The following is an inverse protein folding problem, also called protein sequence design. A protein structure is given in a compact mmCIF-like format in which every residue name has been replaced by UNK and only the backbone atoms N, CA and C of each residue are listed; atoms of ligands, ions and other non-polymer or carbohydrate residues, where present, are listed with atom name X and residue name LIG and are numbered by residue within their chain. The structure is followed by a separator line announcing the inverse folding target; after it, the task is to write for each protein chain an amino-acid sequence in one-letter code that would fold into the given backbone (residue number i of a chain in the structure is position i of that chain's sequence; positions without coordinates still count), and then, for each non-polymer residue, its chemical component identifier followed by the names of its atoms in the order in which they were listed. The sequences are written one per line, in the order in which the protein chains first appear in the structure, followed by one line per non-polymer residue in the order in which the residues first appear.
data_IF_140652182508
#
_entry.id   IF_140652182508
#
_cell.length_a   1.000
_cell.length_b   1.000
_cell.length_c   1.000
_cell.angle_alpha   90.00
_cell.angle_beta   90.00
_cell.angle_gamma   90.00
#
_symmetry.space_group_name_H-M   'P 1'
#
loop_
_entity.id
_entity.type
_entity.pdbx_description
1 polymer ?
#
# COMPACT_ATOMS: atom_id res chain seq x y z
N UNK A 1 0.35 20.31 25.87
CA UNK A 1 -0.86 19.04 25.20
C UNK A 1 -0.08 18.89 23.98
N UNK A 2 0.49 17.48 24.65
CA UNK A 2 1.04 16.47 23.43
C UNK A 2 -0.29 16.37 21.90
N UNK A 3 0.11 16.38 21.47
CA UNK A 3 -1.08 16.06 20.14
C UNK A 3 -1.19 14.86 19.48
N UNK A 4 -1.87 13.95 20.28
CA UNK A 4 -1.70 12.62 19.80
C UNK A 4 -1.71 12.67 18.51
N UNK A 5 -0.34 11.82 18.10
CA UNK A 5 -0.87 11.67 16.57
C UNK A 5 -2.49 10.54 16.40
N UNK A 6 -2.92 11.14 15.36
CA UNK A 6 -4.00 10.69 14.70
C UNK A 6 -4.01 9.32 14.84
N UNK A 7 -4.98 8.44 14.89
CA UNK A 7 -5.28 6.77 15.05
C UNK A 7 -4.68 6.42 13.56
N UNK A 8 -4.34 5.44 13.13
CA UNK A 8 -3.93 4.85 11.98
C UNK A 8 -5.05 4.56 11.05
N UNK A 9 -5.86 3.78 12.13
CA UNK A 9 -7.43 2.94 11.22
C UNK A 9 -8.32 3.82 11.38
N UNK A 10 -8.81 3.92 10.39
CA UNK A 10 -10.40 3.98 10.12
C UNK A 10 -11.11 3.45 10.05
N UNK A 11 -11.78 2.96 10.87
CA UNK A 11 -13.19 2.31 10.84
C UNK A 11 -14.49 2.77 10.21
N UNK A 12 -15.11 2.50 9.02
CA UNK A 12 -16.32 3.16 8.56
C UNK A 12 -16.88 3.68 9.73
N UNK A 13 -17.37 4.89 9.57
CA UNK A 13 -18.66 5.54 10.60
C UNK A 13 -20.14 5.66 10.13
N UNK A 14 -20.30 5.25 9.17
CA UNK A 14 -21.37 4.35 8.24
C UNK A 14 -21.98 3.09 8.98
N UNK A 15 -23.44 2.90 8.60
CA UNK A 15 -23.88 1.15 8.57
C UNK A 15 -22.84 0.48 7.58
N UNK A 16 -22.65 -0.95 8.11
CA UNK A 16 -22.51 -1.82 7.26
C UNK A 16 -24.05 -2.20 6.57
N UNK A 17 -23.78 -2.65 5.51
CA UNK A 17 -24.85 -3.31 4.14
C UNK A 17 -25.14 -4.19 4.20
N UNK A 18 -26.91 -4.75 3.57
CA UNK A 18 -26.40 -6.46 2.86
C UNK A 18 -25.92 -6.34 1.77
N UNK A 19 -24.83 -6.91 1.58
CA UNK A 19 -24.60 -7.27 -0.01
C UNK A 19 -24.74 -7.99 -0.81
N UNK A 20 -25.58 -9.01 0.08
CA UNK A 20 -26.04 -10.31 -0.82
C UNK A 20 -27.08 -9.73 -1.94
N UNK A 21 -27.96 -9.13 -1.96
CA UNK A 21 -28.70 -8.33 -3.26
C UNK A 21 -27.97 -8.20 -4.62
N UNK A 22 -27.24 -7.33 -3.84
CA UNK A 22 -25.97 -6.82 -5.39
C UNK A 22 -25.12 -7.90 -5.86
N UNK A 23 -24.45 -8.85 -5.05
CA UNK A 23 -23.95 -9.76 -5.45
C UNK A 23 -24.36 -10.90 -6.18
N UNK A 24 -25.58 -11.23 -6.06
CA UNK A 24 -26.87 -12.12 -7.21
C UNK A 24 -27.31 -11.10 -8.55
N UNK A 25 -26.73 -10.03 -8.24
CA UNK A 25 -26.97 -9.60 -9.46
C UNK A 25 -26.20 -10.22 -11.06
N UNK A 26 -26.63 -10.35 -12.08
CA UNK A 26 -25.60 -10.47 -13.51
C UNK A 26 -24.68 -9.48 -13.96
N UNK A 27 -25.18 -8.22 -13.47
CA UNK A 27 -24.62 -7.21 -13.97
C UNK A 27 -24.37 -5.97 -13.05
N UNK A 28 -23.46 -5.28 -12.71
CA UNK A 28 -23.18 -4.65 -11.39
C UNK A 28 -23.44 -2.86 -12.20
N UNK A 29 -24.25 -1.73 -11.65
CA UNK A 29 -24.11 -0.84 -11.80
C UNK A 29 -23.17 0.43 -11.79
N UNK A 30 -22.56 1.38 -11.97
CA UNK A 30 -21.82 2.56 -10.81
C UNK A 30 -22.20 2.81 -9.78
N UNK A 31 -23.47 2.52 -9.02
CA UNK A 31 -23.90 2.62 -7.56
C UNK A 31 -23.45 1.53 -6.77
N UNK A 32 -23.79 0.08 -7.61
CA UNK A 32 -22.95 -1.13 -7.01
C UNK A 32 -21.80 -0.91 -6.89
N UNK A 33 -21.26 -0.94 -8.06
CA UNK A 33 -19.48 -0.42 -7.39
C UNK A 33 -18.83 0.28 -6.45
N UNK A 34 -20.18 1.46 -6.33
CA UNK A 34 -19.59 2.58 -5.46
C UNK A 34 -19.93 2.00 -3.90
N UNK A 35 -20.85 1.21 -4.08
CA UNK A 35 -21.56 1.03 -2.37
C UNK A 35 -20.63 -0.37 -1.82
N UNK A 36 -20.15 -1.15 -3.02
CA UNK A 36 -18.92 -2.15 -3.20
C UNK A 36 -17.69 -1.42 -2.50
N UNK A 37 -17.26 -0.44 -3.14
CA UNK A 37 -15.90 0.21 -2.55
C UNK A 37 -16.22 0.66 -1.24
N UNK A 38 -17.14 1.55 -0.61
CA UNK A 38 -17.82 1.60 0.60
C UNK A 38 -18.02 0.63 1.56
N UNK A 39 -18.20 -0.69 0.78
CA UNK A 39 -18.56 -1.60 2.38
C UNK A 39 -17.59 -2.70 2.23
N UNK A 40 -16.47 -2.36 1.22
CA UNK A 40 -15.26 -3.20 1.36
C UNK A 40 -13.73 -2.98 1.12
N UNK A 41 -13.74 -1.45 1.00
CA UNK A 41 -12.45 -1.00 0.47
C UNK A 41 -11.96 -1.51 -0.93
N UNK A 42 -12.82 -2.59 -1.52
CA UNK A 42 -12.32 -2.76 -3.20
C UNK A 42 -12.79 -2.11 -4.00
N UNK A 43 -11.63 -1.71 -5.46
CA UNK A 43 -12.19 -1.33 -6.36
C UNK A 43 -12.96 -1.92 -7.30
N UNK A 44 -13.62 -1.80 -8.38
CA UNK A 44 -14.21 -1.95 -9.59
C UNK A 44 -13.08 -3.34 -9.95
N UNK A 45 -12.08 -2.97 -9.70
CA UNK A 45 -10.59 -4.01 -10.85
C UNK A 45 -10.54 -4.75 -9.56
N UNK A 46 -10.65 -4.94 -8.26
CA UNK A 46 -10.62 -5.81 -7.52
C UNK A 46 -11.55 -6.70 -7.58
N UNK A 47 -12.76 -6.47 -7.68
CA UNK A 47 -13.99 -6.58 -7.81
C UNK A 47 -14.49 -7.93 -8.58
N UNK A 48 -14.41 -7.20 -9.93
CA UNK A 48 -14.30 -7.98 -11.22
C UNK A 48 -13.10 -9.00 -11.38
N UNK A 49 -11.67 -8.84 -10.80
CA UNK A 49 -10.71 -10.18 -10.38
C UNK A 49 -11.55 -11.56 -9.38
N UNK A 50 -11.81 -10.64 -8.67
CA UNK A 50 -12.20 -12.04 -7.56
C UNK A 50 -13.88 -12.93 -8.46
N UNK A 51 -14.52 -11.73 -8.62
CA UNK A 51 -15.51 -12.58 -9.44
C UNK A 51 -15.12 -13.70 -10.68
N UNK A 52 -13.81 -13.17 -11.09
CA UNK A 52 -13.57 -13.92 -12.50
C UNK A 52 -12.45 -15.27 -11.77
N UNK A 53 -12.00 -14.72 -10.61
CA UNK A 53 -10.86 -15.88 -10.30
C UNK A 53 -11.32 -16.47 -9.06
N UNK A 54 -11.88 -16.40 -8.31
CA UNK A 54 -12.46 -17.24 -6.95
C UNK A 54 -13.52 -18.25 -7.28
N UNK A 55 -13.23 -19.33 -6.69
CA UNK A 55 -14.47 -20.21 -6.29
C UNK A 55 -15.95 -19.84 -6.01
N UNK A 56 -15.54 -18.97 -4.90
CA UNK A 56 -16.83 -18.27 -4.31
C UNK A 56 -16.38 -16.88 -3.75
N UNK A 57 -16.73 -16.17 -4.83
CA UNK A 57 -16.36 -15.05 -5.05
C UNK A 57 -17.57 -13.98 -4.16
N UNK A 58 -18.87 -14.56 -4.01
CA UNK A 58 -19.83 -13.50 -3.16
C UNK A 58 -19.30 -14.12 -1.58
N UNK A 59 -18.61 -14.82 -0.96
CA UNK A 59 -18.29 -15.23 0.03
C UNK A 59 -17.16 -14.28 0.44
N UNK A 60 -16.26 -14.53 -0.75
CA UNK A 60 -14.66 -13.57 -0.37
C UNK A 60 -15.26 -11.95 -0.20
N UNK A 61 -15.79 -11.74 -1.56
CA UNK A 61 -16.02 -10.34 -0.76
C UNK A 61 -16.87 -9.85 0.15
N UNK A 62 -17.86 -10.75 1.03
CA UNK A 62 -18.02 -10.59 2.27
C UNK A 62 -17.35 -10.86 3.19
N UNK A 63 -16.74 -11.47 3.01
CA UNK A 63 -15.68 -11.72 4.41
C UNK A 63 -14.93 -10.94 4.31
N UNK A 64 -14.60 -9.91 3.11
CA UNK A 64 -13.39 -8.18 2.89
C UNK A 64 -14.04 -7.20 3.42
N UNK A 65 -15.89 -7.49 3.35
CA UNK A 65 -16.57 -6.64 4.02
C UNK A 65 -16.43 -6.47 5.63
N UNK A 66 -16.63 -7.76 6.12
CA UNK A 66 -16.42 -7.86 7.48
C UNK A 66 -15.28 -7.45 8.10
N UNK A 67 -14.01 -7.16 7.24
CA UNK A 67 -12.61 -7.25 8.10
C UNK A 67 -13.01 -5.37 7.81
N UNK A 68 -13.15 -4.84 6.51
CA UNK A 68 -13.57 -3.83 6.24
C UNK A 68 -14.33 -2.77 7.62
N UNK A 69 -15.11 -3.04 8.32
CA UNK A 69 -15.68 -3.05 9.24
C UNK A 69 -15.31 -2.98 10.86
N UNK A 70 -14.60 -4.21 11.04
CA UNK A 70 -13.51 -4.90 12.26
C UNK A 70 -12.70 -3.26 13.08
N UNK A 71 -13.08 -3.13 14.15
CA UNK A 71 -11.74 -2.78 14.66
C UNK A 71 -10.52 -3.11 15.17
N UNK A 72 -9.59 -3.44 14.71
CA UNK A 72 -8.76 -4.46 15.00
C UNK A 72 -7.51 -3.59 16.24
N UNK A 73 -7.12 -4.56 17.34
CA UNK A 73 -6.39 -4.47 18.32
C UNK A 73 -4.73 -3.93 17.56
N UNK A 74 -4.17 -2.63 18.05
CA UNK A 74 -2.59 -2.47 17.26
C UNK A 74 -1.69 -2.08 18.21
N UNK A 75 -0.46 -2.37 18.17
CA UNK A 75 0.67 -1.97 19.12
C UNK A 75 2.09 -1.36 18.11
N UNK A 76 2.10 -0.51 18.86
CA UNK A 76 3.42 0.75 18.22
C UNK A 76 4.54 -0.76 18.21
N UNK A 77 5.30 -0.58 17.75
CA UNK A 77 6.82 -1.45 18.30
C UNK A 77 7.84 -0.31 17.66
N UNK A 78 9.16 -0.17 18.16
CA UNK A 78 10.10 0.65 17.58
C UNK A 78 11.30 -0.67 16.36
N UNK A 79 11.47 0.10 15.26
CA UNK A 79 12.18 -0.36 14.70
C UNK A 79 13.22 0.25 14.79
N UNK A 80 13.86 1.37 15.25
CA UNK A 80 15.00 1.99 15.61
C UNK A 80 14.76 2.44 16.74
N UNK A 81 16.08 3.53 17.40
CA UNK A 81 15.54 4.27 18.20
C UNK A 81 14.52 5.88 18.07
N UNK A 82 14.80 5.80 16.67
CA UNK A 82 13.96 7.27 16.44
C UNK A 82 12.69 6.91 15.47
N UNK A 83 12.27 5.13 14.79
CA UNK A 83 11.59 4.89 13.88
C UNK A 83 10.72 3.78 14.90
N UNK A 84 9.47 3.68 14.25
CA UNK A 84 8.49 3.04 14.65
C UNK A 84 7.00 2.55 13.86
N UNK A 85 7.16 1.12 14.01
CA UNK A 85 5.05 1.03 13.12
C UNK A 85 4.49 0.26 13.92
N UNK A 86 3.16 0.55 13.47
CA UNK A 86 2.15 -0.25 14.23
C UNK A 86 1.98 -1.55 13.44
N UNK A 87 1.64 -2.43 14.23
CA UNK A 87 0.77 -3.59 13.40
C UNK A 87 -0.15 -4.36 14.33
N UNK A 88 -0.96 -5.07 13.45
CA UNK A 88 -2.26 -6.07 14.40
C UNK A 88 -1.70 -6.84 15.05
N UNK A 89 -2.53 -7.21 16.23
CA UNK A 89 -1.80 -8.39 17.32
C UNK A 89 -3.83 -8.58 17.80
N UNK A 90 -3.28 -9.53 18.23
CA UNK A 90 -4.45 -10.28 19.04
C UNK A 90 -4.67 -10.09 20.40
N UNK A 91 -5.57 -10.31 21.11
CA UNK A 91 -5.56 -10.28 22.90
C UNK A 91 -4.60 -10.59 23.58
N UNK A 92 -3.98 -11.85 23.40
CA UNK A 92 -2.37 -12.46 23.51
C UNK A 92 -1.91 -10.98 23.30
N UNK A 93 -1.60 -9.88 22.07
CA UNK A 93 -0.23 -9.71 22.05
C UNK A 93 0.22 -10.18 21.14
N UNK A 94 -0.25 -11.10 20.44
CA UNK A 94 0.40 -11.62 19.05
C UNK A 94 0.26 -11.09 17.89
N UNK A 95 1.06 -11.32 16.88
CA UNK A 95 0.91 -10.87 15.60
C UNK A 95 -0.40 -11.68 14.65
N UNK A 96 -1.28 -10.75 14.08
CA UNK A 96 -2.56 -11.36 13.16
C UNK A 96 -2.37 -10.64 11.95
N UNK A 97 -3.12 -10.72 10.96
CA UNK A 97 -3.68 -9.64 10.00
C UNK A 97 -4.81 -9.27 9.67
N UNK A 98 -5.00 -8.29 9.28
CA UNK A 98 -6.19 -7.55 9.24
C UNK A 98 -7.37 -8.07 8.50
N UNK A 99 -6.43 -7.68 7.14
CA UNK A 99 -7.46 -8.35 5.69
C UNK A 99 -6.63 -8.96 5.22
N UNK A 100 -7.00 -9.71 4.20
CA UNK A 100 -5.98 -10.31 2.79
C UNK A 100 -5.49 -9.32 1.87
N UNK A 101 -4.59 -8.78 1.33
CA UNK A 101 -4.74 -8.02 -0.20
C UNK A 101 -4.97 -8.86 -1.41
N UNK A 102 -6.15 -7.72 -2.02
CA UNK A 102 -6.69 -8.63 -3.38
C UNK A 102 -5.74 -8.58 -4.18
N UNK A 103 -5.55 -9.46 -5.27
CA UNK A 103 -5.80 -8.83 -6.44
C UNK A 103 -3.92 -8.68 -6.50
N UNK A 104 -3.13 -8.91 -6.15
CA UNK A 104 -1.38 -8.95 -6.01
C UNK A 104 -0.65 -8.84 -6.85
N UNK A 105 -0.53 -7.90 -7.84
CA UNK A 105 0.13 -7.89 -9.00
C UNK A 105 1.43 -7.46 -8.98
N UNK A 106 2.32 -8.08 -9.84
CA UNK A 106 4.09 -6.96 -9.90
C UNK A 106 4.00 -5.42 -10.37
N UNK A 107 4.60 -4.68 -9.42
CA UNK A 107 4.16 -3.39 -10.18
C UNK A 107 3.19 -2.51 -9.04
N UNK A 108 2.42 -3.59 -8.44
CA UNK A 108 1.87 -2.89 -7.59
C UNK A 108 2.58 -2.04 -6.43
N UNK A 109 1.83 -0.58 -5.75
CA UNK A 109 2.24 -0.18 -4.72
C UNK A 109 1.76 0.08 -3.93
N UNK A 110 1.99 -0.52 -2.55
CA UNK A 110 1.72 -0.32 -1.07
C UNK A 110 1.79 0.76 -0.38
N UNK A 111 1.08 1.26 0.45
CA UNK A 111 1.30 2.05 1.00
C UNK A 111 0.91 2.15 2.44
N UNK A 112 1.21 2.06 3.58
CA UNK A 112 0.79 2.38 4.91
C UNK A 112 0.93 3.65 5.73
N UNK A 113 0.58 4.25 6.53
CA UNK A 113 0.24 4.81 7.20
C UNK A 113 1.03 4.57 8.90
N UNK A 114 1.08 3.69 8.83
CA UNK A 114 1.26 3.32 9.79
C UNK A 114 2.89 2.54 10.27
N UNK A 115 4.00 4.12 9.89
CA UNK A 115 5.39 4.27 10.11
C UNK A 115 5.44 5.74 10.46
N UNK A 116 6.11 5.43 11.53
CA UNK A 116 6.87 7.46 12.24
C UNK A 116 8.31 7.17 12.16
N UNK A 117 8.48 8.15 12.21
CA UNK A 117 10.03 9.09 12.42
C UNK A 117 9.70 10.48 13.28
N UNK A 118 10.88 10.02 14.58
CA UNK A 118 10.58 11.13 15.02
C UNK A 118 9.49 11.73 15.77
N UNK A 119 8.25 10.90 16.06
CA UNK A 119 6.71 10.72 16.31
C UNK A 119 6.24 11.63 15.33
N UNK A 120 6.55 11.87 13.80
CA UNK A 120 5.81 11.80 13.16
C UNK A 120 5.34 10.57 11.76
N UNK A 121 4.09 10.85 11.83
CA UNK A 121 3.32 9.80 11.00
C UNK A 121 3.76 10.17 9.42
N UNK A 122 5.39 9.34 9.14
CA UNK A 122 5.46 9.49 7.78
C UNK A 122 5.32 8.23 6.42
N UNK A 123 4.20 7.28 7.30
CA UNK A 123 4.62 6.43 6.58
C UNK A 123 5.18 5.24 5.70
N UNK A 124 4.74 4.11 5.13
CA UNK A 124 6.20 3.90 4.28
C UNK A 124 5.28 3.13 3.21
N UNK A 125 6.52 2.65 2.15
CA UNK A 125 6.11 2.38 0.52
C UNK A 125 6.83 0.68 -0.02
N UNK A 126 6.05 0.32 -0.47
CA UNK A 126 6.84 -0.48 -1.28
C UNK A 126 6.47 -0.78 -2.91
N UNK A 127 7.12 -1.74 -3.42
CA UNK A 127 6.60 -2.40 -5.11
C UNK A 127 6.95 -3.65 -5.01
N UNK A 128 5.83 -4.25 -5.59
CA UNK A 128 5.61 -5.53 -5.41
C UNK A 128 6.32 -6.27 -6.85
N UNK A 129 7.34 -7.14 -6.42
CA UNK A 129 8.28 -7.33 -7.75
C UNK A 129 7.96 -9.14 -7.89
N UNK A 130 7.37 -9.71 -7.07
CA UNK A 130 7.12 -10.98 -7.40
C UNK A 130 5.66 -11.47 -7.23
N UNK A 131 4.86 -11.62 -8.24
CA UNK A 131 3.40 -11.85 -7.60
C UNK A 131 2.96 -13.31 -7.53
N UNK A 132 4.04 -14.42 -7.86
CA UNK A 132 3.44 -15.89 -6.94
C UNK A 132 3.84 -15.78 -6.01
N UNK A 133 5.58 -15.80 -5.45
CA UNK A 133 6.06 -15.97 -4.61
C UNK A 133 5.56 -14.74 -3.61
N UNK A 134 4.01 -13.57 -3.71
CA UNK A 134 3.81 -12.66 -3.08
C UNK A 134 5.18 -11.44 -2.50
N UNK A 135 6.49 -11.78 -2.92
CA UNK A 135 7.42 -10.55 -2.49
C UNK A 135 7.20 -9.53 -2.86
N UNK A 136 7.64 -8.03 -2.07
CA UNK A 136 8.26 -6.48 -2.51
C UNK A 136 9.09 -6.37 -2.07
N UNK A 137 9.62 -5.77 -2.49
CA UNK A 137 11.28 -4.83 -2.55
C UNK A 137 11.00 -3.75 -1.77
N UNK A 138 11.44 -3.17 -0.53
CA UNK A 138 11.37 -2.09 0.51
C UNK A 138 12.76 -1.82 1.11
N UNK A 139 12.48 -0.30 1.17
CA UNK A 139 14.02 0.27 1.92
C UNK A 139 13.18 0.84 3.78
N UNK A 140 13.20 -0.57 4.30
CA UNK A 140 12.74 -0.06 5.72
C UNK A 140 12.81 0.75 6.98
N UNK A 141 13.81 0.42 7.11
CA UNK A 141 14.67 1.43 7.57
C UNK A 141 16.02 1.93 8.14
N UNK A 142 16.53 3.10 8.99
CA UNK A 142 17.91 2.99 9.10
C UNK A 142 18.72 1.91 9.65
N UNK A 143 20.19 1.98 8.93
CA UNK A 143 21.58 1.23 8.89
C UNK A 143 21.22 -0.52 8.17
N UNK A 144 19.50 0.20 7.40
CA UNK A 144 19.63 -1.31 6.54
C UNK A 144 19.39 -1.26 5.20
N UNK A 145 19.73 -1.96 4.47
CA UNK A 145 19.82 -2.09 3.16
C UNK A 145 18.30 -2.88 2.22
N UNK A 146 18.06 -1.77 1.44
CA UNK A 146 16.54 -1.96 0.83
C UNK A 146 16.59 -3.76 0.31
N UNK A 147 15.68 -4.30 0.78
CA UNK A 147 15.27 -5.83 0.77
C UNK A 147 14.26 -6.31 0.01
N UNK A 148 14.15 -7.98 -0.52
CA UNK A 148 12.87 -8.39 0.01
C UNK A 148 11.98 -8.24 0.66
N UNK A 149 10.91 -8.27 1.12
CA UNK A 149 9.96 -8.70 2.12
C UNK A 149 8.62 -9.35 1.55
N UNK A 150 7.53 -9.59 2.44
CA UNK A 150 6.41 -10.68 1.79
C UNK A 150 5.32 -9.38 1.90
N UNK A 151 4.27 -9.67 1.29
CA UNK A 151 3.18 -8.98 0.97
C UNK A 151 2.08 -9.41 2.53
N UNK A 152 2.22 -10.36 3.01
CA UNK A 152 1.89 -10.63 4.46
C UNK A 152 1.97 -10.07 5.45
N UNK A 153 3.26 -9.26 5.63
CA UNK A 153 3.98 -8.16 6.47
C UNK A 153 2.97 -6.95 6.22
N UNK A 154 2.34 -6.82 5.45
CA UNK A 154 1.09 -5.64 4.42
C UNK A 154 -0.42 -6.08 5.66
N UNK A 155 -0.56 -7.11 5.53
CA UNK A 155 -1.77 -7.80 5.67
C UNK A 155 -1.97 -7.69 6.91
N UNK A 156 -0.76 -7.11 8.09
CA UNK A 156 -0.81 -7.08 9.08
C UNK A 156 -0.61 -5.21 9.99
N UNK A 157 -0.16 -4.82 8.90
CA UNK A 157 -0.56 -3.28 8.60
C UNK A 157 -2.56 -2.58 9.48
N UNK A 158 -2.30 -1.99 10.31
CA UNK A 158 -3.73 -1.76 10.55
C UNK A 158 -4.54 -0.89 9.47
N UNK A 159 -2.97 -0.26 9.00
CA UNK A 159 -4.06 0.62 7.38
C UNK A 159 -3.08 -0.07 6.49
N UNK A 160 -3.59 -0.27 5.02
CA UNK A 160 -2.26 -0.13 3.98
C UNK A 160 -3.29 0.65 2.98
N UNK A 161 -3.00 1.04 1.40
CA UNK A 161 -3.78 1.31 0.20
C UNK A 161 -2.96 0.27 -0.74
N UNK A 162 -3.41 -0.03 -1.59
CA UNK A 162 -2.69 -0.91 -2.69
C UNK A 162 -3.44 -0.03 -4.00
N UNK A 163 -2.14 0.50 -4.91
CA UNK A 163 -2.15 1.01 -5.61
C UNK A 163 -1.55 -0.21 -7.17
N UNK A 164 -2.23 0.87 -8.36
CA UNK A 164 -1.70 0.20 -10.03
C UNK A 164 -1.71 0.69 -10.59
N UNK A 165 -0.28 1.22 -11.90
CA UNK A 165 -0.31 2.05 -12.56
C UNK A 165 -1.43 1.84 -13.46
N UNK A 166 -1.97 3.08 -13.57
CA UNK A 166 -3.35 2.89 -14.61
C UNK A 166 -3.00 2.90 -16.31
N UNK A 167 -4.08 2.94 -17.26
CA UNK A 167 -3.62 2.98 -18.22
C UNK A 167 -2.32 1.89 -19.20
N UNK A 168 -1.94 1.29 -18.29
CA UNK A 168 -0.24 0.47 -18.31
C UNK A 168 -0.61 -1.05 -18.43
N UNK A 169 -0.24 -2.05 -19.36
CA UNK A 169 -0.62 -3.15 -19.45
C UNK A 169 0.61 -3.87 -18.56
N UNK A 170 -0.10 -5.29 -17.71
CA UNK A 170 0.71 -5.94 -17.21
C UNK A 170 2.09 -6.30 -17.22
N UNK A 171 2.69 -6.25 -18.33
CA UNK A 171 4.37 -6.67 -18.88
C UNK A 171 4.87 -5.76 -18.81
N UNK A 172 4.47 -4.39 -18.69
CA UNK A 172 5.36 -3.10 -18.69
C UNK A 172 5.38 -3.06 -17.17
N UNK A 173 4.27 -2.97 -16.32
CA UNK A 173 4.15 -3.05 -14.61
C UNK A 173 5.67 -4.04 -14.61
N UNK A 174 4.74 -5.31 -14.50
CA UNK A 174 5.57 -6.44 -14.36
C UNK A 174 7.37 -5.76 -14.75
N UNK A 175 8.16 -5.64 -15.95
CA UNK A 175 9.25 -5.40 -16.05
C UNK A 175 9.46 -3.85 -15.06
N UNK A 176 8.51 -2.81 -14.78
CA UNK A 176 9.12 -1.88 -13.67
C UNK A 176 9.72 -2.37 -12.90
N UNK A 177 8.69 -3.52 -12.14
CA UNK A 177 9.04 -3.94 -10.84
C UNK A 177 10.45 -4.73 -11.12
N UNK A 178 10.34 -5.54 -12.23
CA UNK A 178 11.77 -6.57 -11.97
C UNK A 178 13.01 -5.66 -11.98
N UNK A 179 12.93 -4.67 -12.90
CA UNK A 179 13.85 -3.58 -12.92
C UNK A 179 14.15 -2.91 -11.77
N UNK A 180 13.36 -2.42 -10.92
CA UNK A 180 13.34 -2.51 -9.52
C UNK A 180 14.47 -3.66 -8.84
N UNK A 181 13.86 -4.45 -8.53
CA UNK A 181 14.17 -5.62 -7.74
C UNK A 181 16.07 -5.71 -8.56
N UNK A 182 16.49 -5.34 -9.86
CA UNK A 182 17.90 -5.34 -10.10
C UNK A 182 18.53 -4.14 -9.60
N UNK A 183 17.96 -3.20 -9.52
CA UNK A 183 18.46 -2.12 -9.33
C UNK A 183 18.16 -1.33 -7.79
N UNK A 184 17.68 -1.80 -7.61
CA UNK A 184 17.19 -0.97 -5.95
C UNK A 184 16.85 -1.88 -4.96
N UNK A 185 17.22 -3.01 -5.19
CA UNK A 185 17.76 -3.93 -3.95
C UNK A 185 19.29 -3.70 -3.37
N UNK A 186 19.71 -4.26 -2.35
CA UNK A 186 20.56 -3.75 -1.35
C UNK A 186 21.29 -2.49 -1.55
N UNK A 187 20.76 -1.72 -1.61
CA UNK A 187 20.91 -0.05 -1.70
C UNK A 187 20.67 0.59 -0.05
N UNK A 188 21.86 1.08 0.58
CA UNK A 188 21.57 1.75 1.69
C UNK A 188 20.41 2.46 2.22
N UNK A 189 19.60 2.65 3.26
CA UNK A 189 18.95 3.07 3.38
C UNK A 189 19.37 5.07 3.73
N UNK A 190 18.75 6.16 2.61
CA UNK A 190 19.07 7.49 3.26
C UNK A 190 17.56 8.07 3.29
N UNK A 191 17.22 8.50 4.76
CA UNK A 191 16.52 10.10 4.96
C UNK A 191 16.59 11.08 4.19
N UNK A 192 18.04 11.70 3.67
CA UNK A 192 17.89 12.92 3.04
C UNK A 192 18.20 12.82 1.40
N UNK A 193 17.62 11.69 1.05
CA UNK A 193 17.68 11.30 -0.30
C UNK A 193 16.64 12.57 -1.12
N UNK A 194 17.21 13.44 -1.99
CA UNK A 194 16.47 14.33 -2.74
C UNK A 194 16.96 15.34 -1.85
N UNK A 195 17.35 15.50 -0.77
CA UNK A 195 18.17 16.91 -0.64
C UNK A 195 19.96 17.21 -0.21
N UNK A 196 20.67 15.84 0.03
CA UNK A 196 21.70 15.63 -0.29
C UNK A 196 21.94 14.63 -1.26
N UNK A 197 21.45 13.81 -1.63
CA UNK A 197 21.83 13.06 -2.91
C UNK A 197 20.37 13.81 -3.74
N UNK A 198 20.65 13.57 -5.29
CA UNK A 198 20.30 14.08 -6.34
C UNK A 198 18.80 12.66 -6.46
N UNK A 199 17.66 13.66 -6.69
CA UNK A 199 16.42 12.54 -6.73
C UNK A 199 16.46 11.88 -7.89
N UNK A 200 16.50 11.66 -8.84
CA UNK A 200 16.77 11.25 -10.38
C UNK A 200 17.75 10.92 -10.42
N UNK A 201 18.18 9.61 -10.40
CA UNK A 201 19.95 9.24 -10.42
C UNK A 201 19.94 8.25 -11.45
N UNK A 202 20.45 8.15 -12.38
CA UNK A 202 20.72 7.39 -13.69
C UNK A 202 20.83 5.24 -12.97
N UNK A 203 20.17 4.73 -13.60
CA UNK A 203 20.45 3.34 -13.37
C UNK A 203 22.00 2.53 -12.48
N UNK A 204 22.73 3.14 -12.96
CA UNK A 204 24.43 2.29 -13.02
C UNK A 204 25.12 3.21 -12.18
N UNK A 205 24.03 4.56 -11.60
CA UNK A 205 24.95 5.49 -10.28
C UNK A 205 24.06 5.57 -9.35
N UNK A 206 23.01 4.87 -9.13
CA UNK A 206 22.02 4.84 -7.80
C UNK A 206 22.63 4.08 -6.53
N UNK A 207 23.33 5.12 -5.32
CA UNK A 207 24.36 4.72 -4.50
C UNK A 207 23.37 4.45 -3.20
N UNK A 208 21.70 5.08 -3.41
CA UNK A 208 21.02 4.72 -1.73
C UNK A 208 19.88 5.10 -2.03
N UNK A 209 18.69 4.95 -1.25
CA UNK A 209 17.28 4.84 -1.35
C UNK A 209 16.79 5.05 -0.21
N UNK A 210 15.30 5.74 0.03
CA UNK A 210 14.34 5.30 1.01
C UNK A 210 13.27 4.92 0.74
N UNK A 211 11.93 3.95 1.25
CA UNK A 211 10.87 3.89 1.31
C UNK A 211 9.98 4.25 -0.25
N UNK A 212 10.11 5.83 0.05
CA UNK A 212 9.20 6.40 -0.92
C UNK A 212 10.01 6.65 -2.42
N UNK A 213 11.11 6.90 -2.29
CA UNK A 213 11.77 7.11 -3.47
C UNK A 213 12.21 5.86 -4.23
N UNK A 214 12.16 4.87 -3.07
CA UNK A 214 12.57 3.72 -4.23
C UNK A 214 11.70 3.30 -5.33
N UNK A 215 10.36 3.51 -4.70
CA UNK A 215 8.97 3.45 -5.71
C UNK A 215 9.19 4.21 -6.31
N UNK A 216 9.25 5.48 -6.37
CA UNK A 216 9.42 6.74 -7.33
C UNK A 216 10.33 6.52 -8.53
N UNK A 217 11.28 5.90 -8.35
CA UNK A 217 12.83 5.82 -9.09
C UNK A 217 12.37 4.80 -10.14
N UNK A 218 12.07 3.58 -9.48
CA UNK A 218 11.32 2.63 -10.11
C UNK A 218 10.14 2.82 -11.58
N UNK A 219 9.89 3.99 -11.09
CA UNK A 219 8.65 4.31 -12.64
C UNK A 219 9.35 5.13 -12.86
N UNK A 220 10.10 6.04 -12.56
CA UNK A 220 11.12 7.29 -13.18
C UNK A 220 11.71 6.98 -14.42
N UNK A 221 12.28 6.03 -13.93
CA UNK A 221 13.28 4.94 -15.06
C UNK A 221 12.74 5.00 -16.38
N UNK A 222 10.68 4.67 -16.58
CA UNK A 222 10.01 4.70 -17.34
C UNK A 222 9.08 5.59 -17.71
N UNK A 223 9.41 7.21 -17.29
CA UNK A 223 8.87 8.30 -18.12
C UNK A 223 7.43 8.34 -16.85
N UNK A 224 7.22 7.82 -15.84
CA UNK A 224 6.15 7.85 -14.86
C UNK A 224 6.33 8.72 -13.84
N UNK A 225 6.42 9.87 -13.19
CA UNK A 225 6.64 10.86 -12.06
C UNK A 225 5.05 10.79 -11.36
N UNK A 226 5.81 9.89 -10.31
CA UNK A 226 4.56 9.52 -9.49
C UNK A 226 4.36 10.70 -8.50
N UNK A 227 5.62 11.42 -8.52
CA UNK A 227 5.35 13.06 -7.41
C UNK A 227 4.71 13.58 -7.68
N UNK A 228 3.79 13.72 -7.15
CA UNK A 228 2.44 14.57 -6.98
C UNK A 228 2.78 16.21 -6.37
N UNK A 229 3.60 16.34 -5.84
CA UNK A 229 4.31 17.53 -5.45
C UNK A 229 5.56 18.21 -6.38
N UNK A 230 5.89 17.73 -7.02
CA UNK A 230 7.23 17.78 -7.73
C UNK A 230 8.05 18.57 -6.78
N UNK A 231 8.01 18.62 -5.91
CA UNK A 231 8.82 18.67 -4.79
C UNK A 231 10.55 17.79 -4.85
N UNK A 232 11.28 18.45 -3.73
CA UNK A 232 12.72 17.49 -3.79
C UNK A 232 12.73 15.98 -3.09
N UNK A 233 11.81 16.19 -2.64
CA UNK A 233 11.59 14.43 -1.75
C UNK A 233 10.29 14.10 -1.91
N UNK A 234 10.34 12.85 -2.23
CA UNK A 234 9.43 11.91 -2.39
C UNK A 234 8.95 11.51 -1.08
N UNK A 235 7.54 11.42 -0.91
CA UNK A 235 7.11 10.69 0.10
C UNK A 235 5.67 9.74 0.38
N UNK A 236 5.64 9.07 0.79
CA UNK A 236 4.76 7.90 0.62
C UNK A 236 3.36 8.97 0.16
N UNK A 237 2.96 10.10 0.62
CA UNK A 237 1.83 10.74 0.63
C UNK A 237 1.73 10.92 -0.77
N UNK A 238 3.17 11.35 -1.45
CA UNK A 238 2.84 11.97 -2.98
C UNK A 238 2.93 10.85 -3.98
N UNK A 239 2.77 9.49 -3.67
CA UNK A 239 2.62 8.43 -4.46
C UNK A 239 1.32 8.24 -4.22
N UNK A 240 0.29 7.95 -2.96
CA UNK A 240 -0.67 7.94 -2.65
C UNK A 240 -1.78 8.45 -3.66
N UNK A 241 -1.24 10.35 -3.57
CA UNK A 241 -2.20 11.38 -4.50
C UNK A 241 -1.72 11.59 -5.97
N UNK A 242 -0.57 10.57 -6.24
CA UNK A 242 -0.11 10.82 -8.02
C UNK A 242 -1.64 10.56 -8.75
N UNK A 243 -2.08 11.16 -9.39
CA UNK A 243 -3.03 11.11 -10.75
C UNK A 243 -2.86 9.79 -11.51
N UNK A 244 -1.57 9.37 -11.66
CA UNK A 244 -0.79 8.15 -12.73
C UNK A 244 -1.30 6.42 -11.84
N UNK A 245 -1.77 6.74 -10.21
CA UNK A 245 -2.62 5.19 -10.01
C UNK A 245 -3.85 4.84 -10.09
N UNK A 246 -4.47 3.89 -9.72
CA UNK A 246 -5.68 3.82 -9.83
C UNK A 246 -5.71 2.78 -8.23
N UNK A 247 -6.29 3.26 -7.44
CA UNK A 247 -6.07 2.41 -6.25
C UNK A 247 -7.31 1.24 -6.47
N UNK A 248 -6.78 -0.08 -6.19
CA UNK A 248 -7.24 -1.62 -5.82
C UNK A 248 -7.53 -2.04 -4.93
N UNK A 249 -7.38 -1.65 -3.28
CA UNK A 249 -7.68 -2.13 -2.31
C UNK A 249 -7.38 -0.93 -1.31
N UNK A 250 -8.49 -0.32 -0.45
CA UNK A 250 -7.96 0.44 0.76
C UNK A 250 -8.28 -0.63 2.18
N UNK A 251 -7.41 -0.70 3.22
CA UNK A 251 -8.01 -1.34 4.86
C UNK A 251 -7.66 -0.11 5.97
N UNK A 252 -8.46 0.13 6.51
CA UNK A 252 -8.22 0.82 7.59
C UNK A 252 -7.94 2.19 7.14
N UNK A 253 -8.25 2.91 6.24
CA UNK A 253 -8.16 4.56 5.65
C UNK A 253 -9.61 5.21 5.08
N UNK A 254 -9.66 6.37 5.55
CA UNK A 254 -10.69 6.74 4.57
C UNK A 254 -11.39 6.55 2.59
N UNK A 255 -12.29 5.30 1.99
CA UNK A 255 -12.00 5.19 0.87
C UNK A 255 -11.94 6.59 -0.12
N UNK A 256 -12.53 8.09 0.37
CA UNK A 256 -12.64 8.76 -0.66
C UNK A 256 -12.03 10.01 -0.25
N UNK A 257 -10.99 9.96 0.83
CA UNK A 257 -9.66 10.55 1.12
C UNK A 257 -8.82 9.97 1.84
N UNK A 258 -8.16 8.79 1.04
CA UNK A 258 -7.24 7.65 1.34
C UNK A 258 -5.60 8.53 1.75
N UNK A 259 -5.85 9.86 1.39
CA UNK A 259 -4.37 10.51 2.09
C UNK A 259 -5.05 12.27 2.01
N UNK A 260 -4.97 12.97 2.82
CA UNK A 260 -5.42 14.36 2.78
C UNK A 260 -3.71 14.79 3.04
#
# INVERSE_FOLDING_TARGET
MYLAEPEAHITPDYEQVDLQPILQKEHFSQEDYQLLWEQTGLSKTAIDQILDTRFHPSKTILDYQQKFFDTPIYQCYSNTVISHEEIIVNQDGKYTIGTSIANVQEGDVFITKSSHTFGWRNGHAAIVVDEENKNTLESITLGTNSRLSTVSRWESYPNFIQLRLKDTDKETRAMIAQNALVYLNDLPYSLGMGLWHWKNQPQDSISCTNCSHLVWQAYQWYGYDLDSDGGFLVTPKDLANSDLFEVIQVYGVDPNNIWP
#
